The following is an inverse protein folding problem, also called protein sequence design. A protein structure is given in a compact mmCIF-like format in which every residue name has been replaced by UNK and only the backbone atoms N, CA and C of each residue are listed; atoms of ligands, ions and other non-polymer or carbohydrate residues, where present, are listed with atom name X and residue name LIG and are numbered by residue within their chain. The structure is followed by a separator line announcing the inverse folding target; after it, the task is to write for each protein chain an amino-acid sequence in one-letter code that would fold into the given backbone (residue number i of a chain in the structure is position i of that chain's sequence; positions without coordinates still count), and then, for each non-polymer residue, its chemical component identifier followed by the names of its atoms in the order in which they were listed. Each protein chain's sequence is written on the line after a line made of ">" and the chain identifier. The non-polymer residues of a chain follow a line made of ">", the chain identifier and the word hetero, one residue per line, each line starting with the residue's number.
data_IF_326249561531
#
_entry.id   IF_326249561531
#
_cell.length_a   1.000
_cell.length_b   1.000
_cell.length_c   1.000
_cell.angle_alpha   90.00
_cell.angle_beta   90.00
_cell.angle_gamma   90.00
#
_symmetry.space_group_name_H-M   'P 1'
#
loop_
_entity.id
_entity.type
_entity.pdbx_description
1 polymer ?
#
# COMPACT_ATOMS: atom_id res chain seq x y z
N UNK A 1 7.63 -0.93 -2.13
CA UNK A 1 8.30 -1.75 -2.62
C UNK A 1 7.60 -2.83 -3.51
N UNK A 2 7.83 -2.10 -5.00
CA UNK A 2 6.96 -3.00 -6.12
C UNK A 2 8.07 -3.96 -6.04
N UNK A 3 7.34 -5.42 -5.92
CA UNK A 3 8.04 -6.90 -6.57
C UNK A 3 7.83 -6.65 -8.01
N UNK A 4 8.95 -6.61 -8.79
CA UNK A 4 8.63 -6.56 -10.42
C UNK A 4 8.05 -8.15 -10.48
N UNK A 5 7.35 -8.58 -11.66
CA UNK A 5 6.38 -9.37 -11.94
C UNK A 5 7.32 -10.51 -12.64
N UNK A 6 8.15 -10.93 -11.72
CA UNK A 6 8.58 -12.45 -12.17
C UNK A 6 8.00 -13.21 -10.87
N UNK A 7 6.79 -13.23 -10.58
CA UNK A 7 5.87 -13.96 -9.90
C UNK A 7 4.12 -13.86 -10.72
N UNK A 8 4.23 -14.08 -11.85
CA UNK A 8 3.04 -13.88 -12.60
C UNK A 8 2.35 -15.35 -12.26
N UNK A 9 3.37 -16.19 -12.34
CA UNK A 9 3.46 -17.54 -12.09
C UNK A 9 2.81 -18.35 -10.47
N UNK A 10 2.68 -17.45 -9.70
CA UNK A 10 2.38 -16.78 -8.45
C UNK A 10 1.06 -16.78 -7.69
N UNK A 11 0.06 -16.00 -8.99
CA UNK A 11 -1.08 -15.36 -9.21
C UNK A 11 -2.30 -16.50 -8.73
N UNK A 12 -2.85 -16.31 -7.64
CA UNK A 12 -3.82 -16.74 -7.49
C UNK A 12 -5.32 -16.70 -6.93
N UNK A 13 -6.46 -17.29 -7.54
CA UNK A 13 -8.00 -16.86 -7.29
C UNK A 13 -8.19 -15.97 -6.33
N UNK A 14 -8.62 -14.88 -6.38
CA UNK A 14 -9.34 -14.31 -5.11
C UNK A 14 -7.87 -12.75 -4.73
N UNK A 15 -7.07 -12.96 -5.84
CA UNK A 15 -5.57 -11.73 -5.73
C UNK A 15 -6.29 -10.34 -6.65
N UNK A 16 -6.32 -9.39 -5.64
CA UNK A 16 -6.42 -7.81 -6.19
C UNK A 16 -4.87 -7.70 -7.18
N UNK A 17 -5.51 -7.59 -8.61
CA UNK A 17 -4.39 -7.41 -9.63
C UNK A 17 -4.61 -5.83 -9.99
N UNK A 18 -3.27 -5.52 -10.63
CA UNK A 18 -3.36 -3.98 -11.28
C UNK A 18 -2.94 -4.96 -12.57
N UNK A 19 -3.73 -3.93 -13.93
CA UNK A 19 -4.20 -5.09 -15.24
C UNK A 19 -3.50 -3.67 -15.69
N UNK A 20 -2.38 -3.57 -16.90
CA UNK A 20 -2.01 -2.79 -17.66
C UNK A 20 -2.91 -2.65 -19.40
N UNK A 21 -3.38 -1.94 -19.73
CA UNK A 21 -3.86 -2.18 -21.28
C UNK A 21 -4.45 -1.22 -22.08
N UNK A 22 -4.66 -0.86 -23.59
CA UNK A 22 -5.20 -0.12 -24.08
C UNK A 22 -6.08 1.17 -23.47
N UNK A 23 -6.55 0.83 -22.90
CA UNK A 23 -7.72 2.11 -21.88
C UNK A 23 -7.22 2.49 -20.42
N UNK A 24 -6.02 1.96 -20.25
CA UNK A 24 -5.14 2.15 -18.99
C UNK A 24 -5.15 1.43 -17.72
N UNK A 25 -5.10 1.51 -16.21
CA UNK A 25 -4.67 0.77 -15.42
C UNK A 25 -5.90 0.59 -15.17
N UNK A 26 -6.22 -0.62 -14.29
CA UNK A 26 -7.51 -0.93 -13.41
C UNK A 26 -6.99 -1.61 -12.72
N UNK A 27 -8.07 -2.12 -11.19
CA UNK A 27 -7.55 -3.04 -10.66
C UNK A 27 -8.61 -3.66 -10.46
N UNK A 28 -8.61 -4.92 -10.39
CA UNK A 28 -9.53 -6.17 -10.51
C UNK A 28 -9.36 -7.26 -9.43
N UNK A 29 -10.17 -8.02 -9.27
CA UNK A 29 -10.29 -9.38 -8.27
C UNK A 29 -9.65 -10.84 -9.43
N UNK A 30 -9.10 -11.15 -9.01
CA UNK A 30 -9.32 -12.65 -10.02
C UNK A 30 -10.00 -13.75 -9.39
N UNK A 31 -10.54 -13.83 -10.31
CA UNK A 31 -12.10 -14.65 -10.01
C UNK A 31 -11.27 -16.39 -10.94
N UNK A 32 -10.85 -16.52 -12.01
CA UNK A 32 -10.25 -17.29 -12.65
C UNK A 32 -8.89 -17.57 -13.27
N UNK A 33 -8.00 -18.28 -13.18
CA UNK A 33 -6.71 -18.97 -13.61
C UNK A 33 -6.88 -19.38 -14.96
N UNK A 34 -6.78 -19.37 -16.21
CA UNK A 34 -6.41 -19.92 -17.29
C UNK A 34 -4.45 -20.52 -17.20
N UNK A 35 -4.26 -21.11 -18.47
CA UNK A 35 -2.55 -21.60 -18.30
C UNK A 35 -1.75 -20.15 -18.85
N UNK A 36 -2.48 -19.27 -19.64
CA UNK A 36 -1.99 -18.05 -20.47
C UNK A 36 -2.94 -16.41 -19.88
N UNK A 37 -3.82 -16.85 -19.30
CA UNK A 37 -4.79 -15.59 -18.92
C UNK A 37 -5.48 -15.74 -17.61
N UNK A 38 -5.79 -14.40 -17.25
CA UNK A 38 -6.34 -14.16 -16.14
C UNK A 38 -7.98 -13.48 -16.57
N UNK A 39 -8.66 -14.12 -15.75
CA UNK A 39 -10.45 -13.91 -15.51
C UNK A 39 -10.75 -12.64 -14.20
N UNK A 40 -10.85 -11.59 -14.80
CA UNK A 40 -10.93 -10.88 -13.27
C UNK A 40 -12.65 -10.21 -12.74
N UNK A 41 -13.06 -10.15 -11.58
CA UNK A 41 -14.35 -9.23 -11.46
C UNK A 41 -14.05 -7.82 -10.89
N UNK A 42 -14.46 -6.51 -11.18
CA UNK A 42 -14.24 -5.75 -10.27
C UNK A 42 -15.14 -5.66 -8.99
N UNK A 43 -14.71 -5.25 -7.63
CA UNK A 43 -15.70 -5.71 -6.54
C UNK A 43 -16.96 -5.06 -6.65
N UNK A 44 -17.16 -4.10 -7.95
CA UNK A 44 -18.05 -3.63 -7.89
C UNK A 44 -19.50 -3.82 -8.65
N UNK A 45 -18.78 -5.06 -9.54
CA UNK A 45 -19.90 -5.61 -10.34
C UNK A 45 -20.56 -6.93 -10.33
N UNK A 46 -21.63 -7.79 -10.32
CA UNK A 46 -22.44 -8.54 -9.90
C UNK A 46 -21.64 -10.03 -10.55
N UNK A 47 -21.27 -9.57 -12.42
CA UNK A 47 -20.68 -10.80 -12.68
C UNK A 47 -19.22 -10.48 -12.60
N UNK A 48 -18.65 -11.76 -13.30
CA UNK A 48 -16.58 -11.76 -13.54
C UNK A 48 -16.91 -10.31 -14.87
N UNK A 49 -15.70 -9.99 -15.09
CA UNK A 49 -15.40 -9.25 -16.41
C UNK A 49 -15.50 -10.20 -17.96
N UNK A 50 -16.05 -9.77 -19.12
CA UNK A 50 -16.30 -10.66 -19.93
C UNK A 50 -15.04 -11.31 -20.87
N UNK A 51 -14.26 -10.40 -20.83
CA UNK A 51 -12.95 -10.43 -21.50
C UNK A 51 -11.66 -11.06 -20.22
N UNK A 52 -10.99 -11.99 -20.96
CA UNK A 52 -9.71 -12.44 -19.97
C UNK A 52 -8.86 -11.81 -20.70
N UNK A 53 -7.65 -11.49 -19.41
CA UNK A 53 -6.45 -10.99 -20.01
C UNK A 53 -5.57 -11.63 -20.16
N UNK A 54 -4.64 -11.56 -20.90
CA UNK A 54 -2.76 -11.97 -20.87
C UNK A 54 -2.66 -11.94 -19.62
N UNK A 55 -1.56 -12.86 -18.91
CA UNK A 55 -0.75 -13.07 -17.91
C UNK A 55 0.27 -11.92 -17.75
N UNK A 56 0.52 -11.56 -18.60
CA UNK A 56 1.74 -10.46 -18.78
C UNK A 56 1.21 -9.51 -18.62
N UNK A 57 0.16 -8.81 -18.79
CA UNK A 57 -0.72 -7.67 -18.48
C UNK A 57 -0.67 -6.87 -17.19
N UNK A 58 -0.96 -8.25 -16.08
CA UNK A 58 -0.90 -7.85 -14.83
C UNK A 58 0.65 -7.37 -14.28
N UNK A 59 0.15 -5.75 -14.32
CA UNK A 59 2.00 -5.21 -13.72
C UNK A 59 1.66 -5.17 -12.25
N UNK A 60 0.46 -5.37 -11.56
CA UNK A 60 0.53 -5.46 -10.01
C UNK A 60 -0.24 -6.28 -9.32
N UNK A 61 0.26 -7.10 -7.51
CA UNK A 61 -0.27 -7.27 -7.03
C UNK A 61 -0.52 -7.18 -5.48
N UNK A 62 -1.67 -6.99 -5.09
CA UNK A 62 -1.94 -6.57 -3.50
C UNK A 62 -1.57 -7.37 -2.64
N UNK A 63 -0.37 -7.35 -1.66
CA UNK A 63 0.19 -7.82 -1.00
C UNK A 63 -0.07 -7.60 0.18
N UNK A 64 -1.15 -6.50 0.67
CA UNK A 64 -1.88 -5.83 1.72
C UNK A 64 -2.65 -4.95 1.50
N UNK A 65 -3.73 -4.13 2.13
CA UNK A 65 -4.39 -3.11 2.83
C UNK A 65 -4.61 -3.10 3.80
N UNK A 66 -4.69 -1.39 4.02
CA UNK A 66 -4.94 -0.45 5.31
C UNK A 66 -6.70 -0.73 5.49
N UNK A 67 -7.56 -1.67 6.08
CA UNK A 67 -8.61 -1.43 6.08
C UNK A 67 -8.75 -0.34 7.06
N UNK A 68 -9.91 -0.17 7.73
CA UNK A 68 -10.74 0.75 8.79
C UNK A 68 -10.40 0.33 10.23
N UNK A 69 -10.20 0.82 11.02
CA UNK A 69 -10.50 2.09 10.82
C UNK A 69 -8.42 2.99 10.88
N UNK A 70 -7.52 2.65 11.03
CA UNK A 70 -6.28 2.89 10.45
C UNK A 70 -6.82 3.67 9.02
N UNK A 71 -7.08 3.59 8.21
CA UNK A 71 -6.85 4.09 6.59
C UNK A 71 -7.91 5.55 6.94
N UNK A 72 -8.94 5.55 8.13
CA UNK A 72 -9.46 6.99 8.29
C UNK A 72 -8.30 7.75 9.07
N UNK A 73 -7.60 7.27 10.24
CA UNK A 73 -6.39 7.47 10.97
C UNK A 73 -5.44 8.21 9.78
N UNK A 74 -5.21 7.47 9.07
CA UNK A 74 -4.10 8.04 7.74
C UNK A 74 -4.72 8.78 6.86
N UNK A 75 -6.28 8.84 6.54
CA UNK A 75 -6.50 9.75 5.81
C UNK A 75 -6.80 11.18 6.30
N UNK A 76 -7.02 11.18 7.57
CA UNK A 76 -7.20 12.51 8.46
C UNK A 76 -6.29 13.43 8.71
N UNK A 77 -4.77 12.55 8.61
CA UNK A 77 -3.62 13.56 8.07
C UNK A 77 -3.15 14.11 7.01
N UNK A 78 -4.35 13.95 6.05
CA UNK A 78 -4.19 14.36 4.71
C UNK A 78 -4.17 15.95 4.91
N UNK A 79 -4.65 17.11 5.59
CA UNK A 79 -4.69 18.50 5.41
C UNK A 79 -3.17 18.70 6.37
N UNK A 80 -2.65 19.90 5.56
CA UNK A 80 -1.39 20.23 6.21
C UNK A 80 -1.10 20.68 7.52
N UNK A 81 -2.35 21.07 7.99
CA UNK A 81 -2.31 21.44 9.81
C UNK A 81 -2.23 20.16 10.76
N UNK A 82 -2.48 19.31 9.88
CA UNK A 82 -2.79 17.96 11.13
C UNK A 82 -1.30 17.43 10.50
N UNK A 83 -1.05 17.24 9.27
CA UNK A 83 1.00 16.99 9.61
C UNK A 83 1.65 17.79 10.38
N UNK A 84 1.50 19.21 10.57
CA UNK A 84 2.37 20.19 11.24
C UNK A 84 2.11 19.99 13.09
N UNK A 85 0.62 19.28 13.05
CA UNK A 85 0.36 18.86 14.45
C UNK A 85 1.14 17.56 15.06
N UNK A 86 1.11 17.08 14.20
CA UNK A 86 1.72 15.92 14.18
C UNK A 86 3.25 16.05 14.73
N UNK A 87 4.04 16.35 13.72
CA UNK A 87 5.14 16.66 13.22
C UNK A 87 5.81 17.67 14.50
N UNK A 88 5.19 18.32 15.22
CA UNK A 88 4.92 19.15 16.48
C UNK A 88 4.81 18.34 17.64
N UNK A 89 3.97 17.36 17.95
CA UNK A 89 4.01 16.21 18.47
C UNK A 89 5.49 15.39 18.93
N UNK A 90 5.66 14.84 17.90
CA UNK A 90 6.91 13.91 17.80
C UNK A 90 8.04 14.66 17.98
N UNK A 91 8.53 15.78 17.70
CA UNK A 91 9.12 16.91 18.32
C UNK A 91 9.45 17.14 19.91
N UNK A 92 8.26 17.33 20.33
CA UNK A 92 7.71 17.63 22.01
C UNK A 92 8.49 16.05 23.09
N UNK A 93 8.01 14.95 22.20
CA UNK A 93 8.31 13.44 22.05
C UNK A 93 9.59 13.25 22.80
N UNK A 94 10.68 13.41 21.76
CA UNK A 94 12.03 13.22 21.45
C UNK A 94 12.77 14.38 22.30
N UNK A 95 12.65 15.94 21.90
CA UNK A 95 13.21 16.92 22.38
C UNK A 95 13.73 16.36 23.77
N UNK A 96 12.67 15.54 24.81
CA UNK A 96 13.17 16.31 26.43
C UNK A 96 14.51 15.17 26.78
N UNK A 97 14.11 13.64 25.46
CA UNK A 97 15.59 12.67 25.85
C UNK A 97 16.99 12.94 25.29
N UNK A 98 16.86 14.26 24.04
CA UNK A 98 18.20 15.61 23.44
C UNK A 98 18.65 15.79 24.50
N UNK A 99 17.99 16.70 25.49
CA UNK A 99 18.37 17.34 26.62
C UNK A 99 18.93 17.29 28.16
N UNK A 100 18.84 15.30 27.81
CA UNK A 100 18.59 15.01 28.70
C UNK A 100 20.50 14.13 28.71
N UNK A 101 20.62 13.10 27.64
CA UNK A 101 21.72 13.09 27.00
C UNK A 101 23.22 13.96 27.24
N UNK A 102 22.79 15.45 26.32
CA UNK A 102 23.73 16.30 26.62
C UNK A 102 23.94 16.80 27.61
N UNK A 103 23.27 16.38 29.11
CA UNK A 103 23.52 17.19 30.32
C UNK A 103 24.39 15.93 31.23
N UNK A 104 24.57 14.74 30.37
CA UNK A 104 25.43 13.74 31.29
C UNK A 104 26.39 13.65 30.67
N UNK A 105 26.62 13.70 29.56
CA UNK A 105 28.22 14.30 29.23
C UNK A 105 29.52 15.48 30.45
N UNK A 106 28.46 16.68 30.55
CA UNK A 106 28.81 17.33 31.31
C UNK A 106 29.58 17.40 32.66
N UNK A 107 28.49 16.17 33.04
CA UNK A 107 29.31 15.61 34.86
C UNK A 107 29.75 14.84 34.74
N UNK A 108 30.62 14.20 33.67
CA UNK A 108 31.42 13.05 33.70
C UNK A 108 33.18 13.87 33.53
N UNK A 109 32.80 14.99 32.94
CA UNK A 109 34.16 15.66 32.91
C UNK A 109 34.59 16.90 33.96
N UNK A 110 34.07 16.96 34.96
CA UNK A 110 34.30 17.70 36.04
C UNK A 110 34.99 17.06 37.30
#
# INVERSE_FOLDING_TARGET
>A
MTRSVDDATSLRVGDIVTIEDADGLYTHRVVELGPETVRTQGDANETPDAEAVPRDAVVAHTVGHLASPWSTVVTSTRPLAARLLLAGLLVALVAPSWGRVSRRGQAVDR
#
